data_IF_804523683999
#
_entry.id   IF_804523683999
#
_cell.length_a   1.000
_cell.length_b   1.000
_cell.length_c   1.000
_cell.angle_alpha   90.00
_cell.angle_beta   90.00
_cell.angle_gamma   90.00
#
_symmetry.space_group_name_H-M   'P 1'
#
loop_
_entity.id
_entity.type
_entity.pdbx_description
1 polymer ?
#
# COMPACT_ATOMS: atom_id res chain seq x y z
N UNK A 1 -3.38 -15.86 -11.75
CA UNK A 1 -2.82 -14.67 -13.08
C UNK A 1 -1.83 -13.44 -12.65
N UNK A 2 -0.94 -13.45 -13.89
CA UNK A 2 0.15 -12.14 -13.50
C UNK A 2 -0.33 -11.15 -14.05
N UNK A 3 -0.73 -10.01 -13.90
CA UNK A 3 -0.58 -8.65 -15.06
C UNK A 3 0.60 -7.76 -14.98
N UNK A 4 1.42 -7.31 -15.82
CA UNK A 4 1.97 -6.09 -15.51
C UNK A 4 1.50 -4.80 -16.57
N UNK A 5 0.97 -4.21 -16.04
CA UNK A 5 -0.07 -2.41 -16.00
C UNK A 5 0.44 -1.26 -16.26
N UNK A 6 0.90 -1.05 -17.27
CA UNK A 6 1.76 0.58 -16.96
C UNK A 6 0.23 1.49 -16.65
N UNK A 7 0.06 2.32 -16.47
CA UNK A 7 -0.98 3.19 -15.81
C UNK A 7 0.47 4.65 -15.97
N UNK A 8 -0.68 5.95 -16.91
CA UNK A 8 -0.41 7.52 -17.42
C UNK A 8 -1.01 7.74 -15.83
N UNK A 9 -0.62 8.04 -14.83
CA UNK A 9 -1.15 8.16 -13.43
C UNK A 9 -2.12 9.58 -13.58
N UNK A 10 -1.79 10.60 -14.19
CA UNK A 10 -2.89 11.77 -14.67
C UNK A 10 -2.18 12.47 -16.20
N UNK A 11 -3.15 12.37 -17.14
CA UNK A 11 -3.10 12.99 -18.11
C UNK A 11 -2.20 14.64 -18.35
N UNK A 12 -1.14 14.80 -18.73
CA UNK A 12 -0.80 16.26 -19.01
C UNK A 12 0.43 16.12 -17.86
N UNK A 13 0.52 15.26 -16.72
CA UNK A 13 2.11 14.93 -16.13
C UNK A 13 2.55 13.75 -17.03
N UNK A 14 4.15 14.42 -17.45
CA UNK A 14 5.30 13.04 -17.55
C UNK A 14 5.43 12.22 -16.01
N UNK A 15 4.78 11.19 -15.91
CA UNK A 15 4.38 10.48 -14.75
C UNK A 15 3.58 9.57 -14.88
N UNK A 16 4.44 8.32 -15.34
CA UNK A 16 4.17 7.00 -15.51
C UNK A 16 4.28 6.26 -13.92
N UNK A 17 3.13 5.23 -13.96
CA UNK A 17 3.92 4.19 -13.06
C UNK A 17 3.30 2.83 -13.72
N UNK A 18 4.23 1.44 -13.14
CA UNK A 18 3.97 0.69 -13.70
C UNK A 18 3.48 -0.72 -12.57
N UNK A 19 2.55 -1.42 -12.69
CA UNK A 19 2.18 -2.50 -11.44
C UNK A 19 2.39 -3.90 -11.79
N UNK A 20 2.87 -4.59 -10.90
CA UNK A 20 2.66 -5.80 -10.94
C UNK A 20 1.92 -6.37 -10.07
N UNK A 21 0.90 -7.09 -10.98
CA UNK A 21 -0.23 -7.44 -9.79
C UNK A 21 -0.58 -9.37 -10.06
N UNK A 22 -0.37 -9.79 -8.76
CA UNK A 22 -0.81 -10.92 -8.39
C UNK A 22 -2.06 -11.31 -8.32
N UNK A 23 -2.88 -12.08 -9.22
CA UNK A 23 -4.68 -12.21 -8.88
C UNK A 23 -4.89 -13.82 -8.71
N UNK A 24 -4.74 -13.83 -7.10
CA UNK A 24 -4.91 -15.31 -7.33
C UNK A 24 -6.17 -16.18 -7.55
N UNK A 25 -6.42 -17.43 -8.33
CA UNK A 25 -7.73 -17.89 -8.38
C UNK A 25 -8.75 -18.40 -7.11
N UNK A 26 -7.81 -18.40 -6.48
CA UNK A 26 -8.73 -18.44 -4.91
C UNK A 26 -9.20 -17.71 -4.60
N UNK A 27 -10.67 -17.93 -4.15
CA UNK A 27 -11.56 -16.64 -4.16
C UNK A 27 -11.33 -16.30 -2.30
N UNK A 28 -10.90 -17.29 -1.52
CA UNK A 28 -10.00 -16.54 0.08
C UNK A 28 -8.40 -16.30 0.27
N UNK A 29 -7.79 -15.64 -0.92
CA UNK A 29 -7.16 -14.69 -1.44
C UNK A 29 -7.58 -13.57 -2.10
N UNK A 30 -6.52 -12.31 -1.54
CA UNK A 30 -7.17 -11.15 -2.23
C UNK A 30 -5.51 -10.95 -3.12
N UNK A 31 -5.73 -10.33 -4.36
CA UNK A 31 -4.80 -9.78 -4.94
C UNK A 31 -3.85 -8.86 -4.37
N UNK A 32 -2.76 -9.35 -4.97
CA UNK A 32 -0.78 -8.55 -4.54
C UNK A 32 -0.60 -7.91 -5.54
N UNK A 33 -0.10 -6.71 -5.26
CA UNK A 33 0.26 -5.79 -6.20
C UNK A 33 1.58 -4.97 -5.61
N UNK A 34 2.18 -4.80 -6.54
CA UNK A 34 3.36 -3.82 -6.14
C UNK A 34 3.65 -2.55 -7.13
N UNK A 35 3.65 -1.50 -6.62
CA UNK A 35 3.20 -0.08 -7.88
C UNK A 35 5.35 0.47 -7.85
N UNK A 36 5.81 0.76 -9.19
CA UNK A 36 7.05 1.46 -9.39
C UNK A 36 6.55 2.53 -10.13
N UNK A 37 6.96 3.65 -10.13
CA UNK A 37 7.31 4.49 -10.80
C UNK A 37 8.15 4.34 -11.87
N UNK A 38 8.03 4.84 -13.20
CA UNK A 38 8.92 4.55 -13.97
C UNK A 38 9.65 5.81 -14.47
N UNK A 39 10.99 5.66 -14.42
CA UNK A 39 12.20 6.47 -15.02
C UNK A 39 13.17 6.14 -15.89
N UNK A 40 13.89 6.51 -16.41
CA UNK A 40 15.16 6.61 -17.64
C UNK A 40 16.02 5.59 -16.83
N UNK A 41 15.82 5.73 -15.12
CA UNK A 41 17.04 4.58 -15.07
C UNK A 41 16.40 3.57 -14.60
N UNK A 42 15.59 2.98 -15.00
CA UNK A 42 14.45 2.17 -14.48
C UNK A 42 13.36 2.23 -13.77
N UNK A 43 12.80 0.99 -13.16
CA UNK A 43 11.72 1.37 -12.71
C UNK A 43 11.84 1.23 -11.11
N UNK A 44 11.18 2.29 -10.16
CA UNK A 44 11.69 2.41 -8.70
C UNK A 44 9.88 2.28 -8.10
N UNK A 45 10.14 1.56 -6.98
CA UNK A 45 9.23 1.57 -5.66
C UNK A 45 9.09 2.80 -5.19
N UNK A 46 7.15 2.83 -5.45
CA UNK A 46 6.90 4.28 -5.20
C UNK A 46 6.96 4.55 -3.79
N UNK A 47 7.12 3.23 -2.72
CA UNK A 47 7.37 3.79 -1.03
C UNK A 47 6.64 3.26 -0.67
N UNK A 48 6.85 3.43 1.01
CA UNK A 48 5.77 2.69 2.15
C UNK A 48 5.08 2.99 2.03
N UNK A 49 4.44 4.10 2.15
CA UNK A 49 2.90 4.69 2.56
C UNK A 49 1.92 3.60 2.01
N UNK A 50 1.17 3.41 2.85
CA UNK A 50 -0.08 2.73 2.26
C UNK A 50 0.38 1.77 1.94
N UNK A 51 1.16 0.59 2.32
CA UNK A 51 1.38 -0.50 1.77
C UNK A 51 1.05 -1.99 2.91
N UNK A 52 1.00 -3.31 2.43
CA UNK A 52 0.93 -3.93 3.25
C UNK A 52 2.08 -4.50 4.28
N UNK A 53 2.22 -4.88 5.24
CA UNK A 53 3.11 -5.47 5.91
C UNK A 53 3.07 -7.30 5.69
N UNK A 54 4.73 -7.43 5.52
CA UNK A 54 5.68 -6.48 5.18
C UNK A 54 6.19 -6.61 4.01
N UNK A 55 5.65 -7.48 2.88
CA UNK A 55 5.69 -7.51 1.20
C UNK A 55 5.54 -6.08 0.62
N UNK A 56 5.21 -5.01 1.46
CA UNK A 56 5.10 -3.92 0.89
C UNK A 56 4.19 -3.74 -0.33
N UNK A 57 3.40 -4.48 -0.62
CA UNK A 57 2.17 -4.82 -1.87
C UNK A 57 1.14 -3.41 -1.26
N UNK A 58 0.63 -2.95 -2.54
CA UNK A 58 -0.23 -1.61 -2.23
C UNK A 58 -1.55 -2.43 -1.07
N UNK A 59 -1.51 -1.56 -0.18
CA UNK A 59 -2.74 -1.60 0.82
C UNK A 59 -4.17 -0.65 0.04
N UNK A 60 -4.56 -1.27 -1.29
CA UNK A 60 -5.91 -0.53 -1.92
C UNK A 60 -7.16 -0.84 -1.16
N UNK A 61 -7.13 -2.39 -0.67
CA UNK A 61 -8.51 -2.87 0.07
C UNK A 61 -8.77 -2.96 1.50
N UNK A 62 -9.31 -2.38 1.82
CA UNK A 62 -9.77 -2.20 3.45
C UNK A 62 -11.15 -3.43 3.16
N UNK A 63 -10.83 -4.44 4.15
CA UNK A 63 -12.05 -5.06 3.90
C UNK A 63 -13.52 -4.45 3.94
N UNK A 64 -13.71 -3.58 5.00
CA UNK A 64 -14.43 -2.99 4.97
C UNK A 64 -15.52 -1.64 4.25
N UNK A 65 -14.21 -1.83 3.32
CA UNK A 65 -14.78 -0.84 2.09
C UNK A 65 -15.18 -0.57 0.73
N UNK A 66 -15.85 -2.22 0.80
CA UNK A 66 -16.32 -3.01 -0.30
C UNK A 66 -15.57 -2.57 -1.88
N UNK A 67 -14.12 -2.52 -2.06
CA UNK A 67 -13.35 -1.89 -2.64
C UNK A 67 -13.45 -2.88 -4.00
N UNK A 68 -12.68 -3.89 -3.94
CA UNK A 68 -12.82 -5.22 -5.21
C UNK A 68 -12.80 -6.05 -4.30
N UNK A 69 -13.52 -7.27 -4.89
CA UNK A 69 -13.46 -8.52 -5.19
C UNK A 69 -14.00 -9.78 -6.41
N UNK A 70 -13.59 -10.96 -6.21
CA UNK A 70 -13.20 -11.94 -7.18
C UNK A 70 -14.65 -11.92 -7.68
N UNK A 71 -14.32 -11.59 -9.13
CA UNK A 71 -15.39 -11.34 -9.95
C UNK A 71 -15.90 -10.49 -10.30
N UNK A 72 -15.37 -9.04 -9.28
CA UNK A 72 -15.61 -8.19 -10.30
C UNK A 72 -14.89 -7.50 -11.56
N UNK A 73 -14.60 -6.34 -12.26
CA UNK A 73 -14.52 -6.17 -13.45
C UNK A 73 -12.97 -5.75 -13.03
N UNK A 74 -12.16 -6.07 -13.83
CA UNK A 74 -10.71 -5.98 -13.49
C UNK A 74 -9.68 -4.68 -13.88
N UNK A 75 -10.82 -3.88 -14.14
CA UNK A 75 -10.27 -2.56 -14.63
C UNK A 75 -10.65 -1.65 -13.37
N UNK A 76 -12.03 -1.92 -12.62
CA UNK A 76 -12.21 -1.01 -11.24
C UNK A 76 -11.23 -1.53 -10.39
N UNK A 77 -10.11 -2.28 -10.51
CA UNK A 77 -8.90 -3.00 -9.89
C UNK A 77 -7.66 -2.17 -10.43
N UNK A 78 -7.69 -1.93 -11.37
CA UNK A 78 -6.46 -1.41 -12.06
C UNK A 78 -6.79 0.37 -11.71
N UNK A 79 -8.41 0.74 -11.73
CA UNK A 79 -8.06 2.42 -11.25
C UNK A 79 -7.79 2.50 -9.79
N UNK A 80 -8.12 1.43 -8.89
CA UNK A 80 -7.53 1.66 -7.68
C UNK A 80 -6.16 1.80 -7.39
N UNK A 81 -5.37 0.98 -8.07
CA UNK A 81 -3.74 1.33 -7.87
C UNK A 81 -3.67 2.41 -8.70
N UNK A 82 -4.14 2.90 -10.07
CA UNK A 82 -4.19 4.24 -10.21
C UNK A 82 -3.99 5.51 -9.72
N UNK A 83 -5.38 5.51 -8.68
CA UNK A 83 -5.93 6.23 -7.30
C UNK A 83 -4.43 6.16 -6.25
N UNK A 84 -4.28 4.83 -5.97
CA UNK A 84 -3.52 5.02 -5.11
C UNK A 84 -1.48 5.61 -5.55
N UNK A 85 -1.14 5.80 -6.50
CA UNK A 85 -0.28 6.21 -7.20
C UNK A 85 -0.43 7.77 -7.28
N UNK A 86 -1.43 8.03 -7.57
CA UNK A 86 -2.19 9.47 -7.85
C UNK A 86 -1.54 10.13 -6.52
N UNK A 87 -1.95 9.21 -5.86
CA UNK A 87 -1.93 9.90 -3.78
C UNK A 87 -0.93 9.68 -3.58
N UNK A 88 0.02 8.90 -3.96
CA UNK A 88 1.80 9.03 -3.81
C UNK A 88 1.86 10.40 -4.63
N UNK A 89 1.45 10.69 -5.51
CA UNK A 89 2.32 11.67 -6.26
C UNK A 89 1.85 12.88 -5.40
N UNK A 90 1.05 13.33 -5.14
CA UNK A 90 0.08 14.08 -4.30
C UNK A 90 1.29 14.03 -2.96
N UNK A 91 1.35 13.03 -2.37
CA UNK A 91 2.55 13.17 -1.19
C UNK A 91 3.70 13.40 -1.48
N UNK A 92 4.32 13.03 -2.68
CA UNK A 92 5.86 13.77 -2.72
C UNK A 92 5.35 15.35 -3.08
N UNK A 93 4.59 16.00 -3.92
CA UNK A 93 4.66 17.49 -4.07
C UNK A 93 4.08 18.06 -2.71
N UNK A 94 3.34 17.65 -2.08
CA UNK A 94 2.42 18.40 -1.39
C UNK A 94 2.95 18.60 -0.11
N UNK A 95 3.69 16.82 0.13
CA UNK A 95 4.19 16.48 1.83
C UNK A 95 3.14 16.01 2.46
N UNK A 96 1.71 16.09 1.73
CA UNK A 96 0.62 15.63 2.46
C UNK A 96 0.07 14.60 1.72
N UNK A 97 -0.97 13.45 2.24
CA UNK A 97 -1.66 12.23 1.83
C UNK A 97 -3.09 13.19 1.70
N UNK A 98 -3.93 12.96 0.82
CA UNK A 98 -4.87 13.31 0.36
C UNK A 98 -5.60 12.24 0.51
N UNK A 99 -6.65 12.94 1.40
CA UNK A 99 -8.12 12.00 1.82
C UNK A 99 -8.39 11.67 3.66
N UNK A 100 -8.66 10.81 3.41
CA UNK A 100 -9.07 9.60 4.98
C UNK A 100 -7.65 9.33 5.16
N UNK A 101 -7.08 8.92 6.44
CA UNK A 101 -5.71 8.23 6.55
C UNK A 101 -6.70 6.93 7.07
N UNK A 102 -6.26 5.68 6.90
CA UNK A 102 -6.54 4.59 7.69
C UNK A 102 -4.83 3.97 7.91
N UNK A 103 -5.14 3.43 9.34
CA UNK A 103 -4.14 3.03 10.34
C UNK A 103 -5.02 1.78 11.35
N UNK A 104 -4.49 0.48 10.98
CA UNK A 104 -4.63 -0.44 11.76
C UNK A 104 -3.84 -0.55 13.33
N UNK A 105 -2.94 0.12 13.58
CA UNK A 105 -2.09 0.64 14.71
C UNK A 105 -2.03 2.00 15.27
N UNK A 106 -1.98 2.31 16.17
CA UNK A 106 -1.70 3.27 16.89
C UNK A 106 -0.20 4.51 16.09
N UNK A 107 0.70 3.30 16.83
CA UNK A 107 2.44 3.38 16.18
C UNK A 107 2.67 3.91 14.85
N UNK A 108 1.42 3.37 13.58
CA UNK A 108 1.54 3.49 12.56
C UNK A 108 1.48 5.16 11.93
N UNK A 109 -0.01 5.24 12.50
CA UNK A 109 -0.35 7.11 12.96
C UNK A 109 0.23 7.90 12.91
N UNK A 110 0.74 7.23 14.60
CA UNK A 110 2.15 8.49 15.18
C UNK A 110 3.40 8.84 14.26
N UNK A 111 3.78 8.33 13.42
CA UNK A 111 4.61 7.68 12.71
C UNK A 111 4.61 8.55 11.53
N UNK A 112 3.88 7.91 11.06
CA UNK A 112 3.05 8.50 9.59
C UNK A 112 1.85 9.46 9.10
N UNK A 113 1.58 9.96 9.94
CA UNK A 113 0.20 11.05 9.76
C UNK A 113 0.78 11.97 9.93
N UNK A 114 0.49 12.91 9.12
CA UNK A 114 0.54 14.87 9.30
C UNK A 114 -0.68 15.29 9.85
N UNK A 115 -0.61 16.32 11.32
CA UNK A 115 -1.78 17.06 11.94
C UNK A 115 -2.81 17.53 11.34
N UNK A 116 -1.90 17.53 9.84
CA UNK A 116 -3.49 18.48 9.06
C UNK A 116 -3.96 17.81 8.29
N UNK A 117 -3.50 16.19 8.08
CA UNK A 117 -4.39 15.00 7.10
C UNK A 117 -5.68 14.66 7.86
N UNK A 118 -6.64 14.45 6.83
CA UNK A 118 -7.75 13.92 7.11
C UNK A 118 -8.05 12.66 8.20
N UNK A 119 -8.23 12.56 9.12
CA UNK A 119 -8.73 11.29 10.30
C UNK A 119 -9.22 10.52 9.44
N UNK A 120 -9.20 9.14 8.90
CA UNK A 120 -10.03 8.25 8.24
C UNK A 120 -11.22 7.81 9.46
N UNK A 121 -10.92 7.77 10.75
CA UNK A 121 -11.40 7.45 11.80
C UNK A 121 -12.82 8.22 11.94
N UNK A 122 -12.86 9.41 10.89
CA UNK A 122 -13.83 10.41 12.05
C UNK A 122 -15.35 10.44 10.29
N UNK A 123 -16.28 10.46 11.09
CA UNK A 123 -18.03 10.46 10.15
C UNK A 123 -18.67 11.74 10.34
N UNK A 124 -17.66 12.49 10.95
CA UNK A 124 -18.21 14.08 10.91
C UNK A 124 -17.76 14.94 9.25
N UNK A 125 -19.09 16.07 8.95
CA UNK A 125 -18.18 16.38 7.42
C UNK A 125 -18.67 18.32 8.08
N UNK A 126 -17.57 18.76 7.39
CA UNK A 126 -16.05 18.25 7.40
C UNK A 126 -15.69 17.20 8.36
N UNK A 127 -14.79 16.27 7.77
CA UNK A 127 -13.90 15.22 8.92
C UNK A 127 -12.70 16.12 9.77
N UNK A 128 -12.79 15.64 10.36
CA UNK A 128 -11.88 16.79 11.09
C UNK A 128 -10.08 16.16 10.78
N UNK A 129 -9.10 16.89 11.40
CA UNK A 129 -7.71 16.59 11.01
C UNK A 129 -7.25 15.34 12.11
N UNK A 130 -6.07 14.85 11.97
CA UNK A 130 -5.69 13.67 12.45
C UNK A 130 -5.05 14.14 13.58
N UNK A 131 -4.62 15.59 13.76
CA UNK A 131 -3.80 16.22 14.80
C UNK A 131 -5.03 16.49 15.76
N UNK A 132 -6.55 16.82 15.47
CA UNK A 132 -7.64 16.80 16.31
C UNK A 132 -8.62 16.05 16.96
N UNK A 133 -8.44 14.83 15.89
CA UNK A 133 -9.52 13.63 16.55
C UNK A 133 -8.85 12.33 16.96
N UNK A 134 -7.86 11.85 16.04
CA UNK A 134 -7.41 10.32 17.08
C UNK A 134 -5.83 10.78 17.22
N UNK A 135 -5.17 11.43 17.12
CA UNK A 135 -3.55 11.94 17.90
C UNK A 135 -3.96 12.48 18.94
N UNK A 136 -4.37 12.98 19.66
CA UNK A 136 -4.39 13.47 21.49
C UNK A 136 -4.22 12.24 21.90
N UNK A 137 -5.41 11.22 21.81
CA UNK A 137 -5.11 9.84 22.44
C UNK A 137 -4.09 8.84 22.47
N UNK A 138 -3.89 8.77 21.01
CA UNK A 138 -2.38 8.35 20.69
C UNK A 138 -1.19 8.79 21.43
N UNK A 139 -1.01 9.92 21.48
CA UNK A 139 -0.07 10.80 22.36
C UNK A 139 -0.01 10.31 24.01
N UNK A 140 -1.05 9.92 24.48
CA UNK A 140 -1.16 9.71 25.80
C UNK A 140 -0.39 8.47 26.01
N UNK A 141 -0.18 7.72 24.72
CA UNK A 141 0.56 6.15 25.22
C UNK A 141 2.07 5.94 25.09
N UNK A 142 2.35 4.89 25.92
CA UNK A 142 3.93 4.79 25.61
C UNK A 142 4.64 4.68 24.26
N UNK A 143 5.26 5.64 24.24
CA UNK A 143 5.59 5.42 22.72
C UNK A 143 6.43 4.08 22.40
N UNK A 144 7.46 3.95 23.60
CA UNK A 144 8.23 2.41 23.13
C UNK A 144 7.80 1.24 22.94
N UNK A 145 6.34 1.27 23.88
CA UNK A 145 5.38 -0.21 24.18
C UNK A 145 4.22 0.12 23.15
N UNK A 146 4.15 0.93 22.32
CA UNK A 146 3.26 1.35 20.91
C UNK A 146 3.86 0.46 20.08
N UNK A 147 5.39 0.86 20.30
CA UNK A 147 6.30 0.29 18.87
C UNK A 147 6.89 -1.32 18.84
N UNK A 148 6.86 -1.84 20.44
CA UNK A 148 6.87 -3.07 20.67
C UNK A 148 5.64 -4.04 20.37
N UNK A 149 4.30 -3.14 20.74
CA UNK A 149 3.14 -4.21 20.11
C UNK A 149 2.95 -3.93 18.63
N UNK A 150 3.15 -2.82 17.97
CA UNK A 150 3.30 -3.10 16.47
C UNK A 150 4.12 -3.78 15.66
N UNK A 151 5.77 -3.97 16.07
CA UNK A 151 6.42 -4.61 15.54
C UNK A 151 5.83 -6.44 15.92
N UNK A 152 5.60 -6.95 17.19
CA UNK A 152 4.70 -7.94 17.50
C UNK A 152 3.67 -8.31 16.52
N UNK A 153 2.89 -7.37 16.47
CA UNK A 153 1.09 -7.49 15.53
C UNK A 153 1.57 -7.66 14.08
N UNK A 154 2.22 -6.36 13.53
CA UNK A 154 2.94 -6.94 11.92
C UNK A 154 3.77 -7.12 11.66
N UNK A 155 4.60 -8.31 12.86
CA UNK A 155 5.58 -9.57 12.29
C UNK A 155 7.27 -8.47 11.72
N UNK A 156 6.78 -7.14 12.06
CA UNK A 156 7.93 -6.50 11.23
C UNK A 156 8.06 -5.23 11.83
N UNK A 157 9.58 -4.57 11.44
CA UNK A 157 9.18 -2.92 11.71
C UNK A 157 8.72 -2.06 11.04
N UNK A 158 8.60 -0.91 11.42
CA UNK A 158 7.83 0.38 10.34
C UNK A 158 8.79 0.24 9.21
N UNK A 159 9.86 0.55 9.01
CA UNK A 159 10.88 0.75 8.21
C UNK A 159 10.89 -0.68 7.29
N UNK A 160 10.78 -1.73 7.45
CA UNK A 160 11.51 -3.13 7.02
C UNK A 160 10.74 -3.02 5.94
N UNK A 161 9.13 -2.65 5.46
CA UNK A 161 8.30 -2.82 4.71
C UNK A 161 9.73 -2.64 3.37
N UNK A 162 9.15 -3.73 2.50
CA UNK A 162 9.90 -3.20 0.56
C UNK A 162 8.74 -4.88 0.01
N UNK A 163 9.41 -4.57 -1.21
CA UNK A 163 8.83 -5.58 -2.26
C UNK A 163 9.43 -6.54 -1.90
N UNK A 164 9.28 -8.01 -2.08
CA UNK A 164 10.24 -9.59 -2.10
C UNK A 164 11.53 -9.14 -3.12
N UNK A 165 12.62 -9.19 -2.61
CA UNK A 165 14.22 -9.53 -4.00
C UNK A 165 12.99 -9.93 -4.99
N UNK A 166 12.64 -11.04 -5.49
CA UNK A 166 11.90 -11.47 -6.38
C UNK A 166 10.77 -10.74 -7.41
N UNK A 167 10.76 -10.11 -6.64
CA UNK A 167 9.51 -8.66 -7.16
C UNK A 167 10.23 -7.63 -8.29
N UNK A 168 11.46 -7.03 -7.11
CA UNK A 168 12.89 -6.20 -7.59
C UNK A 168 13.01 -7.12 -8.78
N UNK A 169 13.97 -7.55 -8.67
CA UNK A 169 14.25 -8.52 -9.59
C UNK A 169 13.69 -8.98 -10.95
N UNK A 170 12.26 -9.17 -10.83
CA UNK A 170 11.66 -9.23 -12.30
C UNK A 170 11.40 -7.94 -12.61
N UNK A 171 10.92 -7.05 -12.03
CA UNK A 171 11.11 -5.63 -12.31
C UNK A 171 12.00 -5.17 -12.41
N UNK A 172 13.12 -5.25 -12.64
CA UNK A 172 14.46 -4.35 -13.12
C UNK A 172 14.79 -5.64 -14.28
N UNK A 173 14.01 -7.10 -15.02
CA UNK A 173 14.63 -7.47 -15.73
C UNK A 173 15.60 -8.46 -15.69
N UNK A 174 16.12 -8.62 -14.34
CA UNK A 174 16.65 -9.62 -13.61
C UNK A 174 16.92 -10.95 -13.35
N UNK A 175 15.62 -11.07 -12.93
CA UNK A 175 15.13 -12.67 -12.36
C UNK A 175 13.59 -12.48 -13.16
N UNK A 176 12.97 -14.09 -12.71
CA UNK A 176 11.75 -14.41 -13.63
C UNK A 176 10.98 -14.13 -12.50
N UNK A 177 9.46 -14.54 -13.06
CA UNK A 177 8.44 -13.79 -12.77
C UNK A 177 7.94 -14.96 -11.43
N UNK A 178 7.73 -14.63 -9.83
CA UNK A 178 7.91 -15.47 -8.54
C UNK A 178 6.56 -16.12 -9.25
N UNK A 179 6.81 -17.34 -8.07
CA UNK A 179 5.28 -17.87 -8.60
C UNK A 179 4.12 -17.01 -7.11
N UNK A 180 2.98 -16.96 -7.78
CA UNK A 180 1.65 -16.46 -6.57
C UNK A 180 1.96 -16.70 -5.65
N UNK A 181 1.93 -18.55 -5.12
CA UNK A 181 1.93 -19.11 -3.97
C UNK A 181 3.02 -18.33 -3.28
N UNK A 182 4.05 -18.05 -3.62
CA UNK A 182 5.59 -17.55 -3.00
C UNK A 182 5.03 -15.86 -2.47
N UNK A 183 4.24 -15.29 -3.53
CA UNK A 183 3.94 -14.12 -2.89
C UNK A 183 3.07 -14.03 -2.15
N UNK A 184 2.32 -15.05 -1.38
CA UNK A 184 0.86 -15.05 -0.50
C UNK A 184 1.31 -15.31 0.79
N UNK A 185 2.79 -15.89 0.61
CA UNK A 185 3.03 -16.77 1.83
C UNK A 185 2.64 -18.02 2.20
N UNK A 186 2.41 -18.56 1.42
CA UNK A 186 1.80 -19.59 0.70
C UNK A 186 2.86 -20.86 0.81
N UNK A 187 3.30 -21.98 1.86
CA UNK A 187 4.38 -22.60 1.90
C UNK A 187 3.49 -23.35 0.58
N UNK A 188 4.79 -23.70 -0.40
CA UNK A 188 4.81 -24.62 -1.76
C UNK A 188 5.06 -25.89 -1.30
N UNK A 189 3.81 -26.48 -0.90
CA UNK A 189 4.36 -27.82 -1.02
C UNK A 189 4.53 -28.51 -2.70
N UNK A 190 6.23 -29.13 -2.42
CA UNK A 190 6.43 -29.49 -3.62
C UNK A 190 5.35 -30.84 -3.65
N UNK A 191 4.82 -31.14 -4.80
CA UNK A 191 4.32 -32.41 -5.11
C UNK A 191 4.84 -32.57 -6.98
#
# INVERSE_FOLDING_TARGET
>A
MWLLVESSVLEGIDRSATFLVAIPFSPDSFPRAWGFWNFVGGPKWIGPRHVNFPDGSICAFVPVSGTWRHGDRLDSLLDLFTVWALRHLHLEEFERWPGGQFSAHPFYSLAEFKSDEFCGCDKEEPPRRYGECCRPEHLKRNLLELKSDFERTMGCRLNDRNPPQAILDFIDGRGDLPSIAETLGIPTSVG
#
